data_IF_569313675938
#
_entry.id   IF_569313675938
#
_cell.length_a   1.000
_cell.length_b   1.000
_cell.length_c   1.000
_cell.angle_alpha   90.00
_cell.angle_beta   90.00
_cell.angle_gamma   90.00
#
_symmetry.space_group_name_H-M   'P 1'
#
loop_
_entity.id
_entity.type
_entity.pdbx_description
1 polymer ?
#
# COMPACT_ATOMS: atom_id res chain seq x y z
N UNK A 1 6.76 -12.72 0.25
CA UNK A 1 5.85 -11.05 0.28
C UNK A 1 6.52 -10.28 -1.08
N UNK A 2 5.11 -9.92 -1.57
CA UNK A 2 5.48 -8.94 -2.85
C UNK A 2 6.29 -7.76 -2.47
N UNK A 3 6.90 -7.60 -3.07
CA UNK A 3 7.48 -6.15 -3.45
C UNK A 3 6.61 -5.02 -4.10
N UNK A 4 6.77 -3.79 -3.66
CA UNK A 4 5.82 -2.63 -3.68
C UNK A 4 6.81 -1.58 -3.77
N UNK A 5 6.91 -0.90 -5.15
CA UNK A 5 7.19 0.24 -5.39
C UNK A 5 6.32 1.72 -5.11
N UNK A 6 6.58 2.41 -4.16
CA UNK A 6 5.74 4.30 -4.28
C UNK A 6 6.74 5.10 -4.38
N UNK A 7 5.92 5.49 -5.59
CA UNK A 7 6.27 7.10 -5.81
C UNK A 7 6.10 8.03 -4.47
N UNK A 8 7.13 8.84 -4.13
CA UNK A 8 6.81 9.54 -3.09
C UNK A 8 7.77 11.23 -3.09
N UNK A 9 7.17 12.10 -2.65
CA UNK A 9 8.47 13.89 -3.06
C UNK A 9 9.57 13.21 -2.30
N UNK A 10 11.07 13.84 -2.37
CA UNK A 10 12.21 13.74 -1.89
C UNK A 10 11.96 14.26 -0.34
N UNK A 11 11.17 15.54 -0.30
CA UNK A 11 11.27 15.95 1.18
C UNK A 11 10.64 14.74 1.91
N UNK A 12 9.44 14.36 2.20
CA UNK A 12 8.82 13.54 2.60
C UNK A 12 9.63 12.02 2.77
N UNK A 13 10.55 11.82 1.47
CA UNK A 13 11.15 10.96 1.88
C UNK A 13 12.78 10.70 2.87
N UNK A 14 13.25 12.23 2.86
CA UNK A 14 14.14 12.46 3.92
C UNK A 14 13.89 12.87 5.42
N UNK A 15 12.41 12.95 5.10
CA UNK A 15 11.74 13.38 6.62
C UNK A 15 11.57 11.84 7.14
N UNK A 16 11.18 11.01 6.34
CA UNK A 16 10.72 9.61 6.72
C UNK A 16 12.32 8.54 7.25
N UNK A 17 13.31 9.14 6.26
CA UNK A 17 14.82 8.37 6.76
C UNK A 17 14.97 9.07 8.01
N UNK A 18 14.90 10.47 8.25
CA UNK A 18 15.19 10.74 10.19
C UNK A 18 14.67 10.09 11.28
N UNK A 19 12.84 10.29 10.80
CA UNK A 19 11.97 9.35 11.85
C UNK A 19 12.86 7.96 11.99
N UNK A 20 13.05 7.17 10.84
CA UNK A 20 13.35 5.85 10.83
C UNK A 20 14.90 5.86 11.38
N UNK A 21 15.85 6.54 11.87
CA UNK A 21 16.85 7.18 12.36
C UNK A 21 16.62 7.18 13.40
N UNK A 22 15.85 8.00 14.36
CA UNK A 22 15.49 8.26 15.57
C UNK A 22 14.93 6.91 16.26
N UNK A 23 13.73 6.50 15.54
CA UNK A 23 13.32 5.16 16.08
C UNK A 23 13.97 3.99 15.98
N UNK A 24 14.58 3.60 15.05
CA UNK A 24 15.84 2.88 15.40
C UNK A 24 14.84 1.87 14.36
N UNK A 25 14.22 2.43 13.28
CA UNK A 25 13.51 1.02 12.35
C UNK A 25 14.07 0.99 11.03
N UNK A 26 13.66 0.32 10.34
CA UNK A 26 14.04 0.46 8.34
C UNK A 26 12.75 1.18 8.31
N UNK A 27 13.39 1.87 7.00
CA UNK A 27 11.96 2.64 6.23
C UNK A 27 10.60 1.39 5.89
N UNK A 28 11.23 0.34 5.19
CA UNK A 28 10.39 -1.09 4.73
C UNK A 28 9.31 -0.99 6.41
N UNK A 29 9.55 -0.81 7.53
CA UNK A 29 9.02 -1.33 8.86
C UNK A 29 8.08 -0.05 8.71
N UNK A 30 8.46 1.20 8.88
CA UNK A 30 7.80 2.52 8.83
C UNK A 30 6.59 2.20 7.82
N UNK A 31 6.84 2.25 6.37
CA UNK A 31 5.46 1.47 5.42
C UNK A 31 4.85 0.69 5.81
N UNK A 32 5.19 -0.26 6.68
CA UNK A 32 4.48 -1.50 6.80
C UNK A 32 3.33 -1.27 7.85
N UNK A 33 3.90 -1.33 8.97
CA UNK A 33 3.13 -0.35 10.21
C UNK A 33 2.25 0.56 9.72
N UNK A 34 2.32 1.20 8.61
CA UNK A 34 1.42 2.62 8.08
C UNK A 34 0.33 2.08 7.96
N UNK A 35 0.59 0.73 6.67
CA UNK A 35 -0.23 0.19 5.84
C UNK A 35 -1.32 -0.72 6.92
N UNK A 36 -0.55 -1.18 7.98
CA UNK A 36 -1.54 -2.16 8.42
C UNK A 36 -2.07 -1.54 9.31
N UNK A 37 -2.17 -0.36 10.01
CA UNK A 37 -2.53 0.69 10.86
C UNK A 37 -3.41 0.58 9.72
N UNK A 38 -3.40 1.42 8.84
CA UNK A 38 -4.92 1.93 7.42
C UNK A 38 -5.61 0.97 7.46
N UNK A 39 -4.96 -0.52 7.54
CA UNK A 39 -6.19 -1.40 7.08
C UNK A 39 -6.96 -1.43 8.46
N UNK A 40 -5.99 -2.03 9.40
CA UNK A 40 -6.88 -1.88 10.68
C UNK A 40 -8.19 -0.87 11.05
N UNK A 41 -7.78 0.49 10.59
CA UNK A 41 -8.79 1.53 11.18
C UNK A 41 -9.92 1.50 9.79
N UNK A 42 -9.54 0.55 8.94
CA UNK A 42 -10.54 0.73 8.01
C UNK A 42 -11.70 -0.72 8.16
N UNK A 43 -10.86 -1.79 8.85
CA UNK A 43 -11.61 -3.08 9.06
C UNK A 43 -13.18 -2.84 8.69
N UNK A 44 -14.29 -2.53 9.98
CA UNK A 44 -15.35 -2.31 9.91
C UNK A 44 -15.94 -2.02 8.67
N UNK A 45 -15.45 -0.47 8.34
CA UNK A 45 -15.92 0.27 6.84
C UNK A 45 -15.65 -1.26 5.92
N UNK A 46 -15.21 -1.37 5.86
CA UNK A 46 -15.02 -3.07 4.68
C UNK A 46 -15.61 -4.33 4.60
N UNK A 47 -15.74 -4.55 6.20
CA UNK A 47 -16.87 -5.21 6.50
C UNK A 47 -18.58 -4.93 6.21
N UNK A 48 -18.87 -3.52 6.67
CA UNK A 48 -20.00 -3.03 6.42
C UNK A 48 -20.63 -3.11 4.96
N UNK A 49 -19.43 -2.97 3.55
CA UNK A 49 -19.51 -2.23 3.02
C UNK A 49 -19.38 -4.36 2.04
N UNK A 50 -18.93 -4.92 2.30
CA UNK A 50 -19.29 -6.49 2.33
C UNK A 50 -20.46 -7.02 2.47
N UNK A 51 -20.88 -6.96 3.85
CA UNK A 51 -22.34 -7.60 3.68
C UNK A 51 -23.80 -6.83 3.05
N UNK A 52 -23.27 -5.83 2.34
CA UNK A 52 -24.35 -5.27 1.60
C UNK A 52 -24.40 -5.76 0.26
N UNK A 53 -23.93 -6.39 -0.36
CA UNK A 53 -23.34 -7.00 -1.71
C UNK A 53 -22.69 -5.75 -2.40
N UNK A 54 -22.07 -4.48 -2.13
CA UNK A 54 -21.64 -3.18 -2.70
C UNK A 54 -20.16 -3.56 -3.13
N UNK A 55 -19.82 -4.02 -2.16
CA UNK A 55 -18.06 -3.90 -2.32
C UNK A 55 -17.81 -4.89 -3.77
N UNK A 56 -18.51 -5.66 -4.06
CA UNK A 56 -17.95 -6.60 -5.17
C UNK A 56 -17.90 -5.20 -6.34
N UNK A 57 -19.29 -4.54 -6.69
CA UNK A 57 -19.66 -3.57 -7.43
C UNK A 57 -18.44 -2.57 -7.29
N UNK A 58 -18.36 -2.28 -6.00
CA UNK A 58 -17.17 -1.25 -5.88
C UNK A 58 -15.65 -1.89 -6.42
N UNK A 59 -15.21 -2.47 -6.08
CA UNK A 59 -13.97 -3.30 -6.56
C UNK A 59 -14.15 -3.86 -8.17
N UNK A 60 -15.29 -3.81 -8.41
CA UNK A 60 -15.72 -4.17 -9.65
C UNK A 60 -15.26 -2.34 -11.19
N UNK A 61 -15.96 -1.67 -10.67
CA UNK A 61 -15.89 -0.31 -10.92
C UNK A 61 -14.18 0.29 -10.95
N UNK A 62 -13.68 0.36 -9.89
CA UNK A 62 -12.43 0.47 -9.14
C UNK A 62 -10.84 -0.48 -10.09
N UNK A 63 -11.51 -1.45 -10.43
CA UNK A 63 -10.27 -2.04 -11.25
C UNK A 63 -9.87 -1.64 -12.03
N UNK A 64 -10.07 -0.63 -12.59
CA UNK A 64 -9.18 0.54 -14.06
C UNK A 64 -8.57 1.15 -12.94
N UNK A 65 -8.55 1.49 -11.69
CA UNK A 65 -7.61 2.46 -11.13
C UNK A 65 -6.54 1.59 -10.24
N UNK A 66 -6.62 0.57 -10.42
CA UNK A 66 -5.81 -0.27 -9.70
C UNK A 66 -4.53 -0.52 -10.73
N UNK A 67 -4.95 -0.13 -11.96
CA UNK A 67 -3.79 -0.59 -12.93
C UNK A 67 -2.67 -0.27 -12.98
N UNK A 68 -2.49 0.96 -12.04
CA UNK A 68 -0.87 1.79 -11.62
C UNK A 68 -0.49 0.81 -10.80
N UNK A 69 -0.77 0.13 -10.03
CA UNK A 69 -0.61 -1.12 -9.45
C UNK A 69 -0.25 -2.45 -10.04
N UNK A 70 -1.08 -2.72 -11.35
CA UNK A 70 -0.68 -4.08 -12.14
C UNK A 70 0.59 -3.77 -12.87
N UNK A 71 1.83 -3.55 -12.84
CA UNK A 71 3.03 -2.97 -13.53
C UNK A 71 3.81 -4.34 -14.05
N UNK A 72 3.36 -4.33 -15.30
CA UNK A 72 3.62 -5.33 -16.28
C UNK A 72 5.38 -5.08 -16.09
N UNK A 73 6.45 -4.28 -15.23
CA UNK A 73 7.90 -3.92 -14.91
C UNK A 73 7.99 -5.05 -13.69
N UNK A 74 6.85 -5.87 -13.18
CA UNK A 74 7.74 -6.85 -12.17
C UNK A 74 8.10 -8.27 -12.99
N UNK A 75 7.78 -7.96 -13.77
CA UNK A 75 8.98 -9.13 -14.92
C UNK A 75 9.78 -9.49 -14.97
N UNK A 76 10.38 -7.94 -15.28
CA UNK A 76 11.70 -7.46 -15.72
C UNK A 76 12.47 -8.39 -14.11
N UNK A 77 12.45 -8.45 -13.33
CA UNK A 77 13.01 -8.81 -12.03
C UNK A 77 12.54 -10.48 -11.88
N UNK A 78 12.06 -11.25 -12.81
CA UNK A 78 11.91 -12.60 -12.70
C UNK A 78 13.13 -13.56 -12.84
N UNK A 79 14.07 -13.21 -13.74
CA UNK A 79 15.30 -13.39 -14.31
C UNK A 79 16.49 -13.45 -13.58
N UNK A 80 15.83 -12.50 -12.42
CA UNK A 80 17.28 -11.78 -11.14
C UNK A 80 17.35 -13.04 -10.06
#
# INVERSE_FOLDING_TARGET
MSVMSIRINDDKRKALKVIASIEGKSMGSIVSELVETYILENKTRIQELSDKEDLKNIMSMSGKTFLEWDNDEDEIYNDL
#
